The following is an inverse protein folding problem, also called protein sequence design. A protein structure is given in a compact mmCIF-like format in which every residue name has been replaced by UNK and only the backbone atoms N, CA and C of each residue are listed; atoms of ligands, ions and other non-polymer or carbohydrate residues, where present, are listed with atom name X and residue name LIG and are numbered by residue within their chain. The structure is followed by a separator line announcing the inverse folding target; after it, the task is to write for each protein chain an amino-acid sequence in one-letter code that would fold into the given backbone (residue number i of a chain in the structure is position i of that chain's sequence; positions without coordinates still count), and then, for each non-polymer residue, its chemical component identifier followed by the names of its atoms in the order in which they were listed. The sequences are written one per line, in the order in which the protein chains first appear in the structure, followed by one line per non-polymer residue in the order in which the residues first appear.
data_IF_252115438115
#
_entry.id   IF_252115438115
#
_cell.length_a   1.000
_cell.length_b   1.000
_cell.length_c   1.000
_cell.angle_alpha   90.00
_cell.angle_beta   90.00
_cell.angle_gamma   90.00
#
_symmetry.space_group_name_H-M   'P 1'
#
loop_
_entity.id
_entity.type
_entity.pdbx_description
1 polymer ?
#
# COMPACT_ATOMS: atom_id res chain seq x y z
N UNK A 1 0.73 -21.74 9.57
CA UNK A 1 -0.54 -20.97 9.15
C UNK A 1 0.04 -19.68 8.75
N UNK A 2 0.00 -19.44 7.29
CA UNK A 2 0.85 -18.36 7.30
C UNK A 2 0.09 -17.59 6.97
N UNK A 3 -1.21 -17.71 6.56
CA UNK A 3 -2.00 -16.59 5.64
C UNK A 3 -2.60 -16.50 6.48
N UNK A 4 -3.21 -15.26 5.79
CA UNK A 4 -4.16 -14.16 6.82
C UNK A 4 -5.45 -15.43 6.17
N UNK A 5 -6.61 -15.41 6.98
CA UNK A 5 -8.14 -15.38 6.66
C UNK A 5 -8.67 -14.40 5.96
N UNK A 6 -8.23 -13.41 5.43
CA UNK A 6 -8.59 -12.20 4.88
C UNK A 6 -9.61 -12.84 3.12
N UNK A 7 -11.00 -12.17 3.79
CA UNK A 7 -11.92 -12.62 2.47
C UNK A 7 -11.21 -12.36 1.34
N UNK A 8 -10.56 -11.27 1.00
CA UNK A 8 -10.14 -11.03 -0.07
C UNK A 8 -8.95 -11.60 -0.89
N UNK A 9 -8.42 -12.68 -0.10
CA UNK A 9 -7.32 -13.33 -0.54
C UNK A 9 -7.71 -14.61 -1.60
N UNK A 10 -7.48 -15.02 -2.71
CA UNK A 10 -7.67 -15.56 -3.58
C UNK A 10 -8.87 -15.02 -4.52
N UNK A 11 -9.18 -13.62 -4.35
CA UNK A 11 -10.42 -13.33 -5.24
C UNK A 11 -9.41 -11.88 -6.38
N UNK A 12 -10.19 -11.64 -7.10
CA UNK A 12 -9.41 -10.26 -7.95
C UNK A 12 -9.31 -9.05 -7.56
N UNK A 13 -8.28 -8.57 -7.20
CA UNK A 13 -8.07 -6.86 -6.66
C UNK A 13 -9.00 -6.56 -7.45
N UNK A 14 -9.67 -5.37 -6.91
CA UNK A 14 -10.77 -4.28 -7.02
C UNK A 14 -9.95 -3.38 -7.76
N UNK A 15 -10.55 -3.22 -9.00
CA UNK A 15 -9.45 -1.75 -9.28
C UNK A 15 -9.94 -0.66 -9.54
N UNK A 16 -8.95 0.10 -9.69
CA UNK A 16 -9.41 1.41 -9.77
C UNK A 16 -8.50 2.23 -10.61
N UNK A 17 -9.02 3.59 -10.63
CA UNK A 17 -8.21 5.27 -11.42
C UNK A 17 -7.79 5.56 -10.79
N UNK A 18 -6.74 6.24 -10.35
CA UNK A 18 -6.53 7.52 -9.39
C UNK A 18 -5.19 8.74 -9.80
N UNK A 19 -5.38 9.70 -9.49
CA UNK A 19 -4.19 10.77 -9.72
C UNK A 19 -2.84 10.37 -8.22
N UNK A 20 -1.79 10.46 -8.91
CA UNK A 20 -0.92 10.31 -8.17
C UNK A 20 0.15 11.15 -8.23
N UNK A 21 1.20 11.44 -7.15
CA UNK A 21 2.28 12.35 -6.87
C UNK A 21 3.23 12.18 -8.89
N UNK A 22 3.39 13.55 -8.95
CA UNK A 22 3.66 13.98 -10.03
C UNK A 22 2.99 14.48 -10.90
N UNK A 23 1.85 14.59 -10.81
CA UNK A 23 0.60 15.03 -11.31
C UNK A 23 -0.07 13.88 -12.04
N UNK A 24 0.50 12.58 -12.68
CA UNK A 24 0.07 11.72 -13.34
C UNK A 24 -1.12 10.49 -12.62
N UNK A 25 -1.46 9.64 -13.26
CA UNK A 25 -2.41 8.55 -13.14
C UNK A 25 -1.85 6.69 -13.07
N UNK A 26 -2.86 6.54 -11.52
CA UNK A 26 -2.60 5.38 -11.54
C UNK A 26 -3.86 3.95 -11.76
N UNK A 27 -3.53 3.22 -12.74
CA UNK A 27 -4.55 2.19 -13.13
C UNK A 27 -4.37 0.82 -13.09
N UNK A 28 -5.16 0.53 -11.57
CA UNK A 28 -4.36 -1.34 -11.45
C UNK A 28 -3.98 -2.18 -12.37
N UNK A 29 -5.28 -2.12 -12.98
CA UNK A 29 -5.12 -3.06 -14.16
C UNK A 29 -4.32 -2.95 -15.19
N UNK A 30 -3.65 -1.69 -15.37
CA UNK A 30 -2.60 -1.74 -16.29
C UNK A 30 -1.22 -2.60 -16.34
N UNK A 31 -1.40 -2.56 -14.99
CA UNK A 31 -0.05 -3.40 -14.45
C UNK A 31 0.02 -5.26 -14.34
N UNK A 32 -1.02 -5.45 -14.67
CA UNK A 32 -1.12 -7.21 -15.50
C UNK A 32 -0.18 -7.45 -15.83
N UNK A 33 0.29 -8.69 -15.69
CA UNK A 33 1.73 -9.17 -15.74
C UNK A 33 3.02 -9.54 -14.66
N UNK A 34 2.72 -8.72 -14.11
CA UNK A 34 3.70 -8.38 -12.78
C UNK A 34 3.03 -8.40 -11.03
N UNK A 35 3.21 -9.06 -10.31
CA UNK A 35 3.15 -8.55 -9.19
C UNK A 35 3.19 -7.07 -8.93
N UNK A 36 2.23 -7.10 -7.67
CA UNK A 36 2.07 -5.27 -7.45
C UNK A 36 2.18 -5.47 -5.66
N UNK A 37 2.67 -4.65 -5.13
CA UNK A 37 2.72 -4.62 -3.15
C UNK A 37 1.70 -3.19 -3.19
N UNK A 38 0.53 -2.99 -2.68
CA UNK A 38 -0.23 -2.38 -2.26
C UNK A 38 -0.14 -1.93 -0.55
N UNK A 39 0.36 -0.78 -0.49
CA UNK A 39 0.14 -0.64 1.04
C UNK A 39 -0.93 1.28 1.04
N UNK A 40 -1.50 0.59 2.39
CA UNK A 40 -2.14 1.35 2.55
C UNK A 40 -1.35 2.01 3.80
N UNK A 41 -1.96 3.36 4.15
CA UNK A 41 -0.68 4.34 5.47
C UNK A 41 -2.07 5.28 5.83
N UNK A 42 -1.91 5.39 7.15
CA UNK A 42 -2.33 6.61 7.28
C UNK A 42 -2.65 8.26 6.76
N UNK A 43 -1.22 8.79 6.69
CA UNK A 43 -1.01 10.01 6.87
C UNK A 43 0.53 10.12 6.24
N UNK A 44 0.90 10.95 5.13
CA UNK A 44 1.65 11.73 4.83
C UNK A 44 3.23 11.78 5.73
N UNK A 45 4.43 11.77 6.30
CA UNK A 45 5.48 12.08 7.05
C UNK A 45 4.82 11.95 8.39
N UNK A 46 4.38 11.56 8.65
CA UNK A 46 4.09 11.02 10.34
C UNK A 46 5.13 9.70 10.44
N UNK A 47 5.72 9.63 11.46
CA UNK A 47 6.59 8.77 12.18
C UNK A 47 6.81 7.67 11.43
N UNK A 48 5.63 6.81 11.48
CA UNK A 48 5.47 5.17 11.54
C UNK A 48 5.45 4.70 9.85
N UNK A 49 4.41 5.92 9.19
CA UNK A 49 4.40 6.11 7.68
C UNK A 49 5.68 6.58 7.56
N UNK A 50 6.53 7.00 7.72
CA UNK A 50 8.06 7.68 7.37
C UNK A 50 8.70 6.32 6.95
N UNK A 51 9.08 5.67 8.34
CA UNK A 51 9.58 4.60 8.73
C UNK A 51 9.13 3.78 7.26
N UNK A 52 7.77 3.08 7.12
CA UNK A 52 7.58 2.07 6.61
C UNK A 52 7.80 2.20 4.99
N UNK A 53 7.66 3.60 4.45
CA UNK A 53 7.90 4.33 3.46
C UNK A 53 9.17 4.01 2.62
N UNK A 54 10.37 4.48 3.79
CA UNK A 54 11.42 4.54 3.82
C UNK A 54 12.04 2.99 4.11
N UNK A 55 11.32 2.32 4.55
CA UNK A 55 11.70 0.26 4.02
C UNK A 55 11.06 -0.16 3.16
N UNK A 56 10.40 0.70 2.18
CA UNK A 56 10.07 -0.08 1.29
C UNK A 56 11.24 0.71 0.35
N UNK A 57 11.45 1.68 0.24
CA UNK A 57 12.76 2.58 -0.38
C UNK A 57 13.75 1.65 -0.40
N UNK A 58 14.68 1.34 0.72
CA UNK A 58 15.29 1.06 0.77
C UNK A 58 15.61 -0.65 0.49
N UNK A 59 14.30 -1.16 0.20
CA UNK A 59 14.19 -2.63 -0.10
C UNK A 59 13.83 -2.63 -1.95
N UNK A 60 13.76 -1.35 -2.30
CA UNK A 60 13.46 -0.94 -3.73
C UNK A 60 13.99 -2.07 -4.68
N UNK A 61 15.49 -1.83 -4.83
CA UNK A 61 15.99 -3.22 -5.40
C UNK A 61 15.64 -4.33 -5.45
N UNK A 62 15.42 -5.12 -4.36
CA UNK A 62 14.76 -6.51 -4.08
C UNK A 62 13.88 -6.15 -5.19
N UNK A 63 12.53 -5.89 -4.63
CA UNK A 63 11.47 -5.67 -5.23
C UNK A 63 11.36 -5.42 -7.02
N UNK A 64 12.45 -5.03 -7.37
CA UNK A 64 12.87 -4.75 -8.90
C UNK A 64 13.27 -6.06 -9.26
N UNK A 65 14.02 -6.71 -8.59
CA UNK A 65 14.62 -7.80 -9.22
C UNK A 65 13.42 -9.01 -9.70
N UNK A 66 12.81 -8.90 -8.65
CA UNK A 66 11.14 -9.60 -8.20
C UNK A 66 10.14 -8.62 -9.64
N UNK A 67 10.44 -8.17 -10.28
CA UNK A 67 9.51 -7.30 -11.49
C UNK A 67 8.77 -6.59 -10.46
N UNK A 68 8.45 -6.27 -9.14
CA UNK A 68 7.33 -5.58 -8.79
C UNK A 68 7.26 -4.51 -8.29
N UNK A 69 5.87 -4.10 -8.68
CA UNK A 69 5.92 -2.67 -8.03
C UNK A 69 5.14 -2.56 -6.99
N UNK A 70 5.68 -1.30 -5.88
CA UNK A 70 5.21 -1.18 -4.32
C UNK A 70 4.86 0.50 -4.95
N UNK A 71 3.21 0.80 -4.30
CA UNK A 71 2.57 1.58 -4.76
C UNK A 71 2.02 1.98 -3.07
N UNK A 72 2.01 3.06 -2.81
CA UNK A 72 1.39 3.81 -1.04
C UNK A 72 0.28 3.89 -1.97
N UNK A 73 -0.59 4.24 -0.90
CA UNK A 73 -2.28 4.81 -1.24
C UNK A 73 -2.62 5.46 0.68
N UNK A 74 -2.98 7.03 0.11
CA UNK A 74 -3.06 7.29 1.49
C UNK A 74 -4.39 8.57 0.88
N UNK A 75 -5.10 9.27 1.48
CA UNK A 75 -5.98 10.08 1.37
C UNK A 75 -5.40 11.40 1.08
N UNK A 76 -3.72 11.41 1.27
CA UNK A 76 -3.21 12.87 0.85
C UNK A 76 -2.89 13.16 -0.67
N UNK A 77 -3.34 14.61 -0.30
CA UNK A 77 -3.62 14.92 -1.65
C UNK A 77 -2.02 14.98 -2.61
N UNK A 78 -2.27 15.04 -3.77
CA UNK A 78 -1.18 14.94 -4.37
C UNK A 78 0.21 16.03 -4.60
N UNK A 79 -0.52 16.70 -3.55
CA UNK A 79 0.50 17.80 -3.36
C UNK A 79 1.55 17.49 -1.91
N UNK A 80 0.87 17.38 -1.14
CA UNK A 80 1.32 16.43 -0.15
C UNK A 80 2.28 15.28 -0.43
N UNK A 81 1.69 14.50 -1.18
CA UNK A 81 2.61 13.07 -2.10
C UNK A 81 3.73 13.47 -2.58
N UNK A 82 3.96 14.85 -3.59
CA UNK A 82 4.53 15.58 -4.25
C UNK A 82 6.21 15.81 -2.65
N UNK A 83 5.66 16.29 -1.96
CA UNK A 83 6.58 17.05 -0.87
C UNK A 83 7.23 15.53 0.07
N UNK A 84 6.44 14.57 0.47
CA UNK A 84 6.25 12.99 0.71
C UNK A 84 7.89 12.72 0.28
N UNK A 85 7.48 12.69 -1.31
CA UNK A 85 8.46 11.67 -2.18
C UNK A 85 9.39 12.57 -2.11
N UNK A 86 9.62 13.51 -2.20
CA UNK A 86 10.97 14.96 -2.54
C UNK A 86 11.69 14.44 -0.97
N UNK A 87 10.91 14.71 0.16
CA UNK A 87 11.91 14.82 1.26
C UNK A 87 12.47 13.07 1.81
N UNK A 88 11.92 12.22 1.00
CA UNK A 88 12.66 10.96 1.39
C UNK A 88 13.06 10.49 0.46
N UNK A 89 13.08 10.69 -0.89
CA UNK A 89 13.67 10.08 -2.01
C UNK A 89 13.07 8.77 -2.40
N UNK A 90 11.41 9.01 -2.53
CA UNK A 90 10.65 7.12 -2.90
C UNK A 90 10.63 7.48 -3.95
N UNK A 91 11.35 5.90 -4.15
CA UNK A 91 11.20 5.58 -5.76
C UNK A 91 10.12 4.73 -6.10
N UNK A 92 9.11 5.18 -5.76
CA UNK A 92 7.54 4.50 -6.09
C UNK A 92 6.76 5.21 -6.14
N UNK A 93 5.24 4.74 -6.63
CA UNK A 93 4.31 5.96 -6.89
C UNK A 93 3.28 5.81 -5.64
N UNK A 94 3.06 7.44 -5.37
CA UNK A 94 2.20 7.24 -3.62
C UNK A 94 0.94 8.21 -4.62
N UNK A 95 -0.68 6.96 -5.08
CA UNK A 95 -1.66 7.42 -4.88
C UNK A 95 -2.44 8.15 -4.39
N UNK A 96 -3.08 9.25 -4.90
CA UNK A 96 -3.73 9.86 -3.64
C UNK A 96 -5.53 9.61 -3.62
N UNK A 97 -5.73 9.25 -2.78
CA UNK A 97 -7.37 8.56 -2.79
C UNK A 97 -8.30 9.27 -1.82
N UNK A 98 -8.15 10.96 -2.06
CA UNK A 98 -8.71 12.22 -1.29
C UNK A 98 -10.06 12.07 -0.99
N UNK A 99 -11.00 11.46 -1.63
CA UNK A 99 -12.14 10.94 -1.60
C UNK A 99 -12.68 9.28 -0.84
N UNK A 100 -11.90 8.43 -0.67
CA UNK A 100 -11.40 7.25 0.62
C UNK A 100 -12.26 6.51 -0.39
N UNK A 101 -12.55 6.56 -1.90
CA UNK A 101 -13.38 5.17 -2.54
C UNK A 101 -12.16 4.26 -2.22
N UNK A 102 -11.36 4.22 -2.69
CA UNK A 102 -9.84 3.28 -2.86
C UNK A 102 -10.35 2.26 -1.59
N UNK A 103 -9.94 3.46 -0.40
CA UNK A 103 -9.63 2.57 0.55
C UNK A 103 -11.23 1.94 1.00
N UNK A 104 -12.16 2.24 0.93
CA UNK A 104 -13.49 1.63 0.84
C UNK A 104 -13.69 0.06 0.45
N UNK A 105 -12.88 0.18 -0.95
CA UNK A 105 -13.03 -0.96 -1.90
C UNK A 105 -12.08 -1.97 -1.03
N UNK A 106 -10.95 -1.16 -0.51
CA UNK A 106 -10.24 -2.39 0.20
C UNK A 106 -10.31 -3.10 1.17
N UNK A 107 -11.38 -2.09 2.09
CA UNK A 107 -11.36 -2.12 3.53
C UNK A 107 -10.96 -2.13 4.56
N UNK A 108 -10.22 -0.46 4.16
CA UNK A 108 -8.99 -0.10 4.93
C UNK A 108 -9.66 1.32 5.87
N UNK A 109 -11.02 1.30 5.04
CA UNK A 109 -11.45 2.71 6.40
C UNK A 109 -11.89 2.44 7.51
N UNK A 110 -11.79 2.53 8.28
CA UNK A 110 -12.15 2.07 9.55
C UNK A 110 -12.45 2.77 10.82
N UNK A 111 -12.69 2.45 11.68
CA UNK A 111 -13.10 2.97 12.99
C UNK A 111 -12.13 2.78 13.94
N UNK A 112 -11.80 3.91 14.05
CA UNK A 112 -10.37 3.82 15.74
C UNK A 112 -10.67 4.07 16.46
N UNK A 113 -9.95 3.79 17.69
CA UNK A 113 -9.88 4.43 19.34
C UNK A 113 -8.63 4.99 19.42
N UNK A 114 -8.87 5.90 20.47
CA UNK A 114 -7.51 6.40 20.82
C UNK A 114 -8.01 7.36 21.82
N UNK A 115 -7.77 7.01 22.87
CA UNK A 115 -8.09 7.78 24.66
C UNK A 115 -9.34 7.89 24.59
N UNK A 116 -10.41 6.64 24.57
CA UNK A 116 -11.97 6.57 24.86
C UNK A 116 -12.24 7.36 23.30
N UNK A 117 -11.88 8.01 22.49
CA UNK A 117 -12.26 8.62 21.27
C UNK A 117 -12.65 7.81 20.11
N UNK A 118 -13.43 7.84 19.35
CA UNK A 118 -13.93 7.00 17.82
C UNK A 118 -13.43 7.77 17.26
N UNK A 119 -12.63 7.76 15.92
CA UNK A 119 -12.63 8.45 14.74
C UNK A 119 -12.13 7.52 13.43
N UNK A 120 -12.63 7.75 12.23
CA UNK A 120 -12.41 6.83 10.95
C UNK A 120 -11.20 7.64 10.37
N UNK A 121 -11.15 6.58 10.22
CA UNK A 121 -8.84 6.41 9.45
C UNK A 121 -8.71 5.19 9.06
N UNK A 122 -7.32 5.40 8.05
CA UNK A 122 -6.82 3.74 7.30
C UNK A 122 -6.46 2.99 8.31
N UNK A 123 -6.84 2.30 8.48
CA UNK A 123 -6.04 0.77 8.86
C UNK A 123 -5.05 1.04 8.16
N UNK A 124 -3.17 0.80 8.60
CA UNK A 124 -1.85 0.60 7.47
C UNK A 124 -2.39 -0.94 7.29
N UNK A 125 -2.57 -1.58 6.00
CA UNK A 125 -2.62 -2.45 5.54
C UNK A 125 -1.80 -2.46 4.40
N UNK A 126 -1.20 -4.12 4.25
CA UNK A 126 -0.60 -4.37 2.77
C UNK A 126 -1.34 -5.38 1.47
N UNK A 127 -1.59 -5.18 0.41
CA UNK A 127 -2.16 -6.42 -0.76
C UNK A 127 -0.92 -6.45 -0.99
N UNK A 128 -0.81 -7.85 -0.74
CA UNK A 128 0.19 -8.59 -2.50
C UNK A 128 -0.67 -8.74 -3.63
N UNK A 129 -0.50 -8.55 -4.66
CA UNK A 129 -1.27 -9.42 -5.56
C UNK A 129 -0.42 -9.88 -6.84
N UNK A 130 -0.80 -10.84 -7.27
CA UNK A 130 0.26 -11.55 -8.58
C UNK A 130 -0.36 -10.73 -9.85
N UNK A 131 0.43 -11.26 -10.26
CA UNK A 131 0.33 -11.08 -11.99
C UNK A 131 -0.64 -11.13 -13.01
N UNK A 132 -1.46 -12.16 -12.25
CA UNK A 132 -3.20 -12.03 -12.72
C UNK A 132 -3.95 -11.40 -12.41
N UNK A 133 -3.88 -10.41 -11.13
CA UNK A 133 -4.31 -9.43 -10.42
C UNK A 133 -5.29 -10.38 -9.59
N UNK A 134 -4.84 -11.30 -8.55
CA UNK A 134 -5.32 -11.90 -7.55
C UNK A 134 -4.79 -11.64 -6.49
N UNK A 135 -5.49 -11.22 -5.28
CA UNK A 135 -5.21 -10.85 -4.09
C UNK A 135 -4.01 -12.16 -3.58
N UNK A 136 -2.81 -12.53 -3.14
CA UNK A 136 -2.45 -13.76 -2.47
C UNK A 136 -2.20 -13.51 -1.71
N UNK A 137 -2.10 -12.54 -0.79
CA UNK A 137 -1.87 -11.91 0.52
C UNK A 137 -2.26 -10.53 1.11
N UNK A 138 -2.80 -10.90 2.43
CA UNK A 138 -3.37 -9.41 3.13
C UNK A 138 -2.44 -9.27 4.45
N UNK A 139 -2.37 -8.01 4.70
CA UNK A 139 -1.43 -8.09 6.71
C UNK A 139 -2.73 -6.45 6.88
N UNK A 140 -3.64 -6.89 7.70
CA UNK A 140 -4.04 -5.79 7.85
C UNK A 140 -3.47 -5.42 9.53
N UNK A 141 -4.02 -4.48 10.28
CA UNK A 141 -3.55 -3.65 11.58
C UNK A 141 -1.86 -4.13 11.85
N UNK A 142 -0.94 -3.91 10.78
CA UNK A 142 0.24 -3.87 10.52
C UNK A 142 0.73 -2.73 11.16
N UNK A 143 2.40 -3.38 12.31
CA UNK A 143 2.99 -3.16 12.53
C UNK A 143 4.04 -2.78 11.74
N UNK A 144 4.83 -1.52 11.60
CA UNK A 144 5.64 -1.50 10.71
C UNK A 144 7.00 -2.57 10.67
N UNK A 145 7.46 -2.49 12.03
CA UNK A 145 8.67 -3.23 12.59
C UNK A 145 8.94 -4.80 12.08
N UNK A 146 9.92 -5.39 10.83
CA UNK A 146 9.85 -6.29 10.18
C UNK A 146 8.64 -6.33 9.10
N UNK A 147 7.79 -5.55 8.52
CA UNK A 147 6.57 -5.75 8.10
C UNK A 147 7.27 -5.86 6.33
N UNK A 148 7.94 -5.00 6.22
CA UNK A 148 8.41 -5.21 4.66
C UNK A 148 9.62 -6.41 4.24
N UNK A 149 10.01 -6.87 5.22
CA UNK A 149 10.84 -8.17 4.83
C UNK A 149 10.15 -9.35 4.96
N UNK A 150 8.75 -9.45 5.55
CA UNK A 150 8.06 -10.54 5.49
C UNK A 150 6.98 -10.16 4.15
N UNK A 151 6.91 -8.96 3.61
CA UNK A 151 6.21 -8.94 2.80
C UNK A 151 7.30 -9.33 1.62
N UNK A 152 8.69 -8.98 1.31
CA UNK A 152 9.54 -9.66 0.50
C UNK A 152 9.34 -11.29 0.46
N UNK A 153 9.38 -11.45 1.81
CA UNK A 153 9.67 -13.27 1.73
C UNK A 153 8.22 -14.06 1.44
N UNK A 154 6.97 -13.32 1.26
CA UNK A 154 5.71 -13.66 0.56
C UNK A 154 5.78 -13.54 -0.92
N UNK A 155 6.23 -12.58 -1.13
CA UNK A 155 6.48 -12.14 -2.68
C UNK A 155 7.71 -12.84 -3.11
N UNK A 156 8.18 -13.84 -2.79
CA UNK A 156 9.11 -14.98 -2.95
C UNK A 156 8.38 -16.24 -3.20
N UNK A 157 7.29 -16.60 -2.74
CA UNK A 157 6.50 -17.34 -3.00
C UNK A 157 5.72 -17.61 -3.97
N UNK A 158 5.21 -16.21 -4.45
CA UNK A 158 4.48 -16.46 -5.94
C UNK A 158 4.81 -16.88 -7.05
#
# INVERSE_FOLDING_TARGET
MSGSDDRMEGRKAPDFTAPTDGGGTFKLSALRGKPVVLYFYPKDDTPGCTTEACGFRDAAPDFKKLKTQVVGISKDSVARHDKFKAKYELPFTLVSDEDGKICEKYGTWIEKSLYGRKYMGIDRATFLIDGDGVVRRVWRKVKVAGHVDGVQEALKTL
#
